data_IF_804927931199
#
_entry.id   IF_804927931199
#
_cell.length_a   1.000
_cell.length_b   1.000
_cell.length_c   1.000
_cell.angle_alpha   90.00
_cell.angle_beta   90.00
_cell.angle_gamma   90.00
#
_symmetry.space_group_name_H-M   'P 1'
#
loop_
_entity.id
_entity.type
_entity.pdbx_description
1 polymer ?
#
# COMPACT_ATOMS: atom_id res chain seq x y z
N UNK A 1 -8.07 12.35 53.70
CA UNK A 1 -8.33 12.54 53.02
C UNK A 1 -8.00 11.67 52.09
N UNK A 2 -8.56 10.57 51.35
CA UNK A 2 -7.46 9.85 50.30
C UNK A 2 -7.27 11.10 48.93
N UNK A 3 -6.15 10.94 48.75
CA UNK A 3 -5.16 11.47 47.72
C UNK A 3 -6.39 10.78 46.50
N UNK A 4 -6.89 11.38 46.23
CA UNK A 4 -7.67 11.22 44.32
C UNK A 4 -6.59 11.21 43.51
N UNK A 5 -6.07 10.14 42.92
CA UNK A 5 -4.48 9.74 42.04
C UNK A 5 -5.09 10.70 40.70
N UNK A 6 -4.49 11.45 40.65
CA UNK A 6 -4.15 12.71 39.55
C UNK A 6 -5.02 11.78 38.11
N UNK A 7 -4.77 10.71 37.72
CA UNK A 7 -5.46 9.61 37.07
C UNK A 7 -7.02 9.78 37.27
N UNK A 8 -7.73 9.32 38.15
CA UNK A 8 -8.82 9.50 37.83
C UNK A 8 -9.64 10.74 37.80
N UNK A 9 -9.01 11.98 38.24
CA UNK A 9 -9.51 13.16 37.80
C UNK A 9 -9.58 13.53 36.31
N UNK A 10 -8.24 13.36 35.80
CA UNK A 10 -8.13 13.43 34.14
C UNK A 10 -9.29 12.56 33.59
N UNK A 11 -9.43 11.47 33.74
CA UNK A 11 -10.73 10.22 33.68
C UNK A 11 -12.07 11.08 33.48
N UNK A 12 -11.79 11.80 35.39
CA UNK A 12 -13.52 12.33 35.51
C UNK A 12 -13.70 13.64 34.56
N UNK A 13 -12.68 14.21 34.48
CA UNK A 13 -12.99 15.75 33.45
C UNK A 13 -12.82 15.09 32.25
N UNK A 14 -12.49 14.25 31.47
CA UNK A 14 -12.57 14.09 30.21
C UNK A 14 -13.79 13.28 30.17
N UNK A 15 -14.71 12.38 31.13
CA UNK A 15 -15.99 11.68 30.77
C UNK A 15 -16.99 12.79 31.01
N UNK A 16 -16.79 14.05 31.94
CA UNK A 16 -17.56 15.31 31.87
C UNK A 16 -17.81 16.03 30.40
N UNK A 17 -16.33 16.57 29.92
CA UNK A 17 -16.49 16.95 28.59
C UNK A 17 -17.31 16.24 27.78
N UNK A 18 -16.79 15.01 27.61
CA UNK A 18 -17.63 13.96 26.28
C UNK A 18 -18.69 13.90 26.75
N UNK A 19 -19.36 14.21 28.22
CA UNK A 19 -20.76 13.82 28.63
C UNK A 19 -21.70 15.09 27.87
N UNK A 20 -20.83 16.13 28.05
CA UNK A 20 -21.47 17.38 28.61
C UNK A 20 -21.64 18.13 26.43
N UNK A 21 -20.53 17.05 25.34
CA UNK A 21 -20.50 17.25 24.37
C UNK A 21 -21.32 17.03 23.71
N UNK A 22 -21.81 15.39 24.10
CA UNK A 22 -22.33 14.25 23.71
C UNK A 22 -24.19 15.12 23.72
N UNK A 23 -24.20 15.94 24.79
CA UNK A 23 -25.34 16.77 24.99
C UNK A 23 -25.62 17.62 24.01
N UNK A 24 -24.55 18.04 23.26
CA UNK A 24 -24.97 19.82 22.58
C UNK A 24 -24.92 18.68 20.69
N UNK A 25 -23.49 17.93 20.58
CA UNK A 25 -23.19 17.02 19.43
C UNK A 25 -22.48 15.85 19.89
N UNK A 26 -23.78 14.61 19.60
CA UNK A 26 -23.50 13.46 20.00
C UNK A 26 -22.92 12.94 18.39
N UNK A 27 -22.07 13.46 17.28
CA UNK A 27 -21.75 12.92 16.71
C UNK A 27 -20.61 13.16 16.64
N UNK A 28 -20.02 14.55 17.02
CA UNK A 28 -18.99 15.25 17.38
C UNK A 28 -18.24 14.66 18.61
N UNK A 29 -19.01 14.45 19.84
CA UNK A 29 -18.65 13.59 21.06
C UNK A 29 -18.18 12.46 20.29
N UNK A 30 -19.18 11.85 19.58
CA UNK A 30 -18.10 10.52 19.12
C UNK A 30 -16.79 10.08 18.76
N UNK A 31 -16.82 10.84 17.56
CA UNK A 31 -15.24 11.60 16.90
C UNK A 31 -14.31 11.69 17.60
N UNK A 32 -14.22 12.88 18.47
CA UNK A 32 -13.55 13.13 19.63
C UNK A 32 -13.27 12.26 20.28
N UNK A 33 -14.68 11.01 20.68
CA UNK A 33 -14.00 10.16 22.04
C UNK A 33 -12.87 9.13 21.12
N UNK A 34 -13.12 8.76 19.81
CA UNK A 34 -12.39 7.96 19.06
C UNK A 34 -11.43 8.18 18.76
N UNK A 35 -11.48 9.79 18.09
CA UNK A 35 -9.90 9.95 18.17
C UNK A 35 -8.76 9.91 19.09
N UNK A 36 -9.50 10.54 20.52
CA UNK A 36 -8.77 10.58 21.76
C UNK A 36 -7.92 8.97 22.19
N UNK A 37 -9.48 7.62 21.96
CA UNK A 37 -9.22 6.67 22.13
C UNK A 37 -7.64 5.59 20.66
N UNK A 38 -7.84 6.60 19.88
CA UNK A 38 -6.83 5.90 18.58
C UNK A 38 -5.41 6.59 19.35
N UNK A 39 -5.39 7.72 19.61
CA UNK A 39 -4.24 8.16 20.03
C UNK A 39 -3.38 7.68 21.65
N UNK A 40 -4.40 7.02 22.21
CA UNK A 40 -4.23 6.66 23.76
C UNK A 40 -3.41 5.23 23.23
N UNK A 41 -3.89 4.82 22.22
CA UNK A 41 -3.74 3.16 21.94
C UNK A 41 -2.34 3.18 21.06
N UNK A 42 -2.79 4.27 20.20
CA UNK A 42 -1.10 4.24 19.43
C UNK A 42 0.04 4.76 20.19
N UNK A 43 -0.54 5.56 21.00
CA UNK A 43 0.42 5.74 22.22
C UNK A 43 1.19 4.58 22.94
N UNK A 44 0.76 3.83 23.34
CA UNK A 44 0.56 2.75 23.73
C UNK A 44 1.39 1.55 22.99
N UNK A 45 0.77 1.32 21.84
CA UNK A 45 1.68 0.54 20.61
C UNK A 45 1.63 0.97 19.34
N UNK A 46 2.52 1.67 18.62
CA UNK A 46 2.41 2.36 17.53
C UNK A 46 2.11 1.34 16.59
N UNK A 47 2.27 0.07 16.69
CA UNK A 47 1.75 -1.34 15.81
C UNK A 47 0.29 -1.06 15.93
N UNK A 48 -0.49 -1.49 16.87
CA UNK A 48 -1.70 -1.93 17.07
C UNK A 48 -2.23 0.12 16.97
N UNK A 49 -1.90 0.79 16.49
CA UNK A 49 -2.41 1.99 15.58
C UNK A 49 -2.20 1.54 14.54
N UNK A 50 -1.17 1.32 13.75
CA UNK A 50 -0.77 1.31 12.59
C UNK A 50 -1.53 0.34 12.32
N UNK A 51 -2.25 -0.78 12.84
CA UNK A 51 -3.25 -1.99 12.41
C UNK A 51 -4.41 -1.23 12.32
N UNK A 52 -4.87 -0.34 13.10
CA UNK A 52 -6.22 0.25 13.22
C UNK A 52 -5.98 1.82 11.98
N UNK A 53 -5.17 2.24 12.13
CA UNK A 53 -5.17 2.70 10.39
C UNK A 53 -4.97 2.11 8.92
N UNK A 54 -4.64 1.07 8.99
CA UNK A 54 -4.52 0.23 7.97
C UNK A 54 -6.62 -0.41 7.79
N UNK A 55 -7.03 -0.71 8.81
CA UNK A 55 -8.34 -0.62 8.55
C UNK A 55 -9.31 0.52 8.46
N UNK A 56 -8.31 1.73 8.70
CA UNK A 56 -9.31 2.94 8.12
C UNK A 56 -8.65 3.83 6.07
N UNK A 57 -8.11 3.04 6.62
CA UNK A 57 -7.54 3.25 5.09
C UNK A 57 -8.51 2.59 3.84
N UNK A 58 -9.36 1.76 4.25
CA UNK A 58 -10.40 1.07 3.38
C UNK A 58 -11.63 1.57 3.77
N UNK A 59 -11.79 2.55 4.11
CA UNK A 59 -12.84 3.04 4.40
C UNK A 59 -13.17 4.84 3.95
N UNK A 60 -11.88 4.97 3.54
CA UNK A 60 -11.65 6.71 3.12
C UNK A 60 -13.07 6.87 2.08
N UNK A 61 -13.66 6.52 1.77
CA UNK A 61 -14.99 6.84 0.69
C UNK A 61 -16.34 6.11 0.36
N UNK A 62 -16.44 5.67 1.69
CA UNK A 62 -17.95 5.33 2.38
C UNK A 62 -18.61 6.24 1.63
N UNK A 63 -19.75 5.94 0.99
CA UNK A 63 -20.64 6.89 0.21
C UNK A 63 -21.63 7.85 1.27
N UNK A 64 -21.74 6.60 2.33
CA UNK A 64 -23.00 7.45 4.08
C UNK A 64 -22.10 8.51 4.73
N UNK A 65 -20.83 8.37 4.03
CA UNK A 65 -19.80 9.24 5.18
C UNK A 65 -19.01 10.59 4.79
N UNK A 66 -19.94 10.74 3.16
CA UNK A 66 -19.35 12.00 2.29
C UNK A 66 -17.67 12.63 2.63
N UNK A 67 -17.37 13.47 3.03
CA UNK A 67 -16.05 14.26 2.96
C UNK A 67 -15.90 13.64 4.66
N UNK A 68 -16.51 13.25 5.75
CA UNK A 68 -16.37 13.31 6.91
C UNK A 68 -15.20 11.82 6.98
N UNK A 69 -15.14 10.94 5.86
CA UNK A 69 -14.40 10.23 5.65
C UNK A 69 -13.10 10.07 5.58
N UNK A 70 -12.54 11.05 4.40
CA UNK A 70 -11.46 11.76 3.84
C UNK A 70 -11.30 12.26 5.19
N UNK A 71 -11.78 13.23 5.94
CA UNK A 71 -11.26 13.92 7.17
C UNK A 71 -10.60 12.64 8.39
N UNK A 72 -11.52 11.79 8.48
CA UNK A 72 -11.19 10.70 9.68
C UNK A 72 -9.55 10.08 8.84
N UNK A 73 -9.59 9.77 8.16
CA UNK A 73 -8.28 8.89 7.50
C UNK A 73 -6.89 9.84 7.50
N UNK A 74 -7.53 11.38 7.25
CA UNK A 74 -6.41 12.33 6.95
C UNK A 74 -6.16 12.37 9.01
N UNK A 75 -6.73 12.65 9.69
CA UNK A 75 -6.74 12.81 11.13
C UNK A 75 -5.76 11.53 11.61
N UNK A 76 -6.63 10.26 11.25
CA UNK A 76 -5.89 8.99 11.88
C UNK A 76 -4.34 8.83 11.83
N UNK A 77 -4.19 9.39 10.72
CA UNK A 77 -2.74 9.58 9.74
C UNK A 77 -1.89 10.44 10.45
N UNK A 78 -2.43 11.47 11.07
CA UNK A 78 -1.43 12.50 11.58
C UNK A 78 -1.43 12.31 13.06
N UNK A 79 -2.28 11.48 13.53
CA UNK A 79 -2.52 11.64 14.99
C UNK A 79 -1.48 10.33 14.84
N UNK A 80 -1.45 9.46 13.90
CA UNK A 80 -0.25 8.09 13.57
C UNK A 80 1.36 8.71 13.81
N UNK A 81 1.43 9.39 12.73
CA UNK A 81 2.55 10.40 12.43
C UNK A 81 3.09 11.43 13.96
N UNK A 82 1.99 11.92 14.57
CA UNK A 82 2.93 12.56 15.67
C UNK A 82 3.15 11.82 17.15
N UNK A 83 1.89 10.34 17.20
CA UNK A 83 2.73 9.32 17.94
C UNK A 83 3.75 8.37 17.73
N UNK A 84 3.85 8.56 16.96
CA UNK A 84 5.89 7.81 16.39
C UNK A 84 6.66 8.48 16.29
N UNK A 85 6.39 9.90 16.30
CA UNK A 85 7.60 11.14 16.46
C UNK A 85 7.62 11.30 17.94
N UNK A 86 6.68 11.23 18.53
CA UNK A 86 6.80 11.05 20.19
C UNK A 86 7.51 9.73 20.80
N UNK A 87 7.36 8.75 20.48
CA UNK A 87 8.38 7.72 20.58
C UNK A 87 9.12 7.37 20.31
N UNK A 88 9.53 7.78 18.76
CA UNK A 88 11.01 8.04 18.05
C UNK A 88 12.12 8.94 18.96
N UNK A 89 10.98 9.82 19.32
CA UNK A 89 11.98 10.84 20.21
C UNK A 89 12.61 10.37 21.53
N UNK A 90 11.65 9.72 22.03
CA UNK A 90 12.05 9.11 23.32
C UNK A 90 12.87 7.47 23.21
N UNK A 91 12.66 6.72 22.37
CA UNK A 91 13.40 5.26 21.81
C UNK A 91 14.72 5.83 20.78
N UNK A 92 14.55 6.62 20.46
CA UNK A 92 16.16 6.60 19.28
C UNK A 92 15.66 5.55 18.36
N UNK A 93 14.86 5.33 17.88
CA UNK A 93 14.53 3.91 16.95
C UNK A 93 14.86 4.56 15.29
N UNK A 94 14.57 5.60 15.68
CA UNK A 94 15.12 6.12 13.65
C UNK A 94 16.34 6.00 13.58
N UNK A 95 17.59 6.00 14.41
CA UNK A 95 18.53 5.58 14.09
C UNK A 95 18.97 4.38 13.48
N UNK A 96 18.04 3.42 13.92
CA UNK A 96 17.89 1.85 13.36
C UNK A 96 17.63 2.17 12.10
N UNK A 97 16.79 2.52 11.55
CA UNK A 97 16.56 2.38 9.84
C UNK A 97 17.72 3.42 9.02
N UNK A 98 18.13 4.33 9.56
CA UNK A 98 19.21 4.77 8.79
C UNK A 98 20.38 4.29 8.39
N UNK A 99 20.86 3.46 10.05
CA UNK A 99 22.31 2.70 10.11
C UNK A 99 22.19 1.45 9.48
N UNK A 100 20.70 0.93 9.37
CA UNK A 100 20.31 -0.57 8.87
C UNK A 100 20.39 0.07 7.66
N UNK A 101 19.81 0.77 6.96
CA UNK A 101 19.56 1.08 5.33
C UNK A 101 19.51 2.31 4.51
N UNK A 102 21.03 2.98 5.24
CA UNK A 102 21.75 4.16 4.98
C UNK A 102 21.14 4.44 3.35
N UNK A 103 21.21 3.94 2.49
CA UNK A 103 21.33 4.27 1.01
C UNK A 103 19.53 4.19 0.59
N UNK A 104 19.04 3.64 1.40
CA UNK A 104 17.19 4.37 1.21
C UNK A 104 16.77 5.27 1.89
N UNK A 105 17.63 5.75 2.92
CA UNK A 105 17.18 6.92 3.66
C UNK A 105 18.07 7.83 2.98
N UNK A 106 18.92 7.71 2.52
CA UNK A 106 19.19 8.86 1.47
C UNK A 106 18.49 8.47 0.05
N UNK A 107 17.79 7.86 -0.52
CA UNK A 107 16.72 7.71 -1.63
C UNK A 107 15.77 8.31 -1.30
N UNK A 108 14.98 7.84 0.02
CA UNK A 108 13.79 8.88 0.07
C UNK A 108 14.23 10.33 0.52
N UNK A 109 15.03 10.62 1.10
CA UNK A 109 15.10 11.74 1.47
C UNK A 109 15.31 12.32 -0.28
N UNK A 110 15.99 11.96 -0.95
CA UNK A 110 16.59 13.11 -2.34
C UNK A 110 15.05 13.02 -3.11
N UNK A 111 14.40 11.35 -3.03
CA UNK A 111 12.82 11.78 -3.79
C UNK A 111 11.89 12.92 -3.29
N UNK A 112 12.26 13.02 -1.62
CA UNK A 112 11.19 14.09 -1.37
C UNK A 112 12.01 15.83 -1.54
N UNK A 113 13.16 15.49 -1.38
CA UNK A 113 13.85 16.75 -1.95
C UNK A 113 13.99 17.34 -3.50
N UNK A 114 13.65 16.58 -4.07
CA UNK A 114 13.29 16.32 -5.61
C UNK A 114 11.87 16.87 -6.38
N UNK A 115 10.86 16.38 -5.16
CA UNK A 115 9.93 16.23 -5.39
C UNK A 115 9.37 18.13 -4.92
N UNK A 116 9.96 18.34 -3.88
CA UNK A 116 10.14 20.01 -3.15
C UNK A 116 10.50 21.05 -3.80
N UNK A 117 11.70 20.40 -4.65
CA UNK A 117 12.79 21.43 -5.55
C UNK A 117 11.46 21.58 -6.70
N UNK A 118 10.65 20.43 -7.34
CA UNK A 118 10.01 20.74 -8.22
C UNK A 118 8.95 21.56 -7.98
N UNK A 119 8.40 22.64 -6.91
CA UNK A 119 7.63 23.46 -6.70
C UNK A 119 8.24 24.80 -7.68
N UNK A 120 9.79 24.71 -7.37
CA UNK A 120 10.54 26.02 -8.47
C UNK A 120 9.66 26.29 -9.74
N UNK A 121 9.25 25.48 -10.45
CA UNK A 121 8.79 25.26 -11.87
C UNK A 121 7.52 24.62 -12.06
N UNK A 122 6.99 24.43 -11.20
CA UNK A 122 5.01 23.98 -11.39
C UNK A 122 4.09 25.26 -11.66
N UNK A 123 3.45 24.80 -12.17
CA UNK A 123 2.65 25.61 -13.35
C UNK A 123 1.05 26.22 -12.29
N UNK A 124 1.15 25.51 -11.08
CA UNK A 124 0.53 25.47 -9.67
C UNK A 124 1.38 25.09 -8.50
N UNK A 125 1.81 26.07 -7.89
CA UNK A 125 2.36 26.18 -6.62
C UNK A 125 1.13 25.06 -5.42
N UNK A 126 -0.18 25.63 -5.50
CA UNK A 126 -0.98 24.85 -4.49
C UNK A 126 -0.57 23.20 -4.74
N UNK A 127 -1.29 23.08 -5.96
CA UNK A 127 -0.92 21.51 -6.32
C UNK A 127 -0.07 20.82 -5.76
N UNK A 128 1.49 21.39 -6.40
CA UNK A 128 2.30 20.94 -6.07
C UNK A 128 2.84 20.71 -4.45
N UNK A 129 2.44 21.89 -3.73
CA UNK A 129 2.77 22.13 -2.05
C UNK A 129 1.25 20.59 -1.73
N UNK A 130 0.56 20.23 -2.22
CA UNK A 130 -0.11 19.44 -1.88
C UNK A 130 0.30 17.84 -2.42
N UNK A 131 0.97 17.84 -3.62
CA UNK A 131 1.72 16.60 -3.28
C UNK A 131 2.80 15.83 -2.83
N UNK A 132 3.83 17.52 -2.38
CA UNK A 132 4.56 16.76 -1.69
C UNK A 132 4.17 16.68 -0.40
N UNK A 133 3.28 17.32 0.10
CA UNK A 133 2.30 16.60 1.27
C UNK A 133 2.26 15.35 1.89
N UNK A 134 1.44 14.82 0.19
CA UNK A 134 1.10 13.64 0.26
C UNK A 134 2.22 12.64 -0.18
N UNK A 135 3.11 13.01 -0.67
CA UNK A 135 4.63 11.84 -0.48
C UNK A 135 4.89 12.08 0.91
N UNK A 136 5.45 13.16 1.29
CA UNK A 136 5.93 13.37 2.68
C UNK A 136 4.82 12.67 3.92
N UNK A 137 3.87 12.34 3.71
CA UNK A 137 3.13 11.52 4.80
C UNK A 137 3.26 10.20 4.50
N UNK A 138 3.08 9.68 3.15
CA UNK A 138 3.52 8.35 2.55
C UNK A 138 5.15 7.84 2.95
N UNK A 139 5.83 8.55 2.68
CA UNK A 139 7.39 8.76 3.55
C UNK A 139 7.42 8.06 4.71
N UNK A 140 6.89 8.98 5.06
CA UNK A 140 6.15 8.67 6.66
C UNK A 140 5.87 7.79 7.29
N UNK A 141 4.74 7.05 7.00
CA UNK A 141 4.22 5.70 7.02
C UNK A 141 4.99 4.67 6.18
N UNK A 142 5.63 5.05 5.50
CA UNK A 142 6.56 3.87 5.28
C UNK A 142 7.78 3.31 6.15
N UNK A 143 8.20 5.02 7.30
CA UNK A 143 9.20 4.76 8.07
C UNK A 143 8.48 4.20 9.43
N UNK A 144 6.88 4.18 10.02
CA UNK A 144 5.99 3.84 11.10
C UNK A 144 6.38 2.65 10.53
N UNK A 145 6.02 1.90 9.18
CA UNK A 145 5.41 0.37 8.75
C UNK A 145 7.45 -0.24 9.45
N UNK A 146 8.08 0.03 9.07
CA UNK A 146 9.69 -0.31 8.68
C UNK A 146 9.38 -0.63 10.85
N UNK A 147 9.47 0.88 11.61
CA UNK A 147 10.17 1.10 12.77
C UNK A 147 9.01 0.15 13.55
N UNK A 148 7.71 0.18 13.31
CA UNK A 148 6.03 -0.62 14.40
C UNK A 148 6.95 -2.34 13.84
N UNK A 149 6.76 -2.68 12.90
CA UNK A 149 7.31 -4.23 12.54
C UNK A 149 8.55 -4.68 13.03
N UNK A 150 8.65 -4.41 14.55
CA UNK A 150 10.03 -5.22 14.88
C UNK A 150 10.14 -6.47 15.38
N UNK A 151 8.96 -7.43 15.23
CA UNK A 151 8.69 -8.49 15.96
C UNK A 151 8.03 -9.12 14.55
N UNK A 152 8.31 -10.88 14.90
CA UNK A 152 7.19 -11.79 13.64
C UNK A 152 5.67 -11.42 14.04
N UNK A 153 5.82 -11.65 15.47
CA UNK A 153 4.27 -11.16 15.96
C UNK A 153 3.37 -9.84 15.44
N UNK A 154 3.79 -8.76 15.12
CA UNK A 154 3.58 -7.64 14.70
C UNK A 154 3.54 -7.44 12.77
N UNK A 155 4.18 -8.59 12.59
CA UNK A 155 4.65 -8.23 11.43
C UNK A 155 2.93 -9.18 10.96
N UNK A 156 3.00 -9.91 11.32
CA UNK A 156 1.95 -10.59 11.65
C UNK A 156 0.01 -9.99 11.41
N UNK A 157 0.24 -9.43 12.86
CA UNK A 157 -1.18 -8.46 12.85
C UNK A 157 -1.05 -7.39 11.84
N UNK A 158 0.12 -6.53 11.56
CA UNK A 158 -0.07 -5.87 9.60
C UNK A 158 -0.36 -5.95 8.95
N UNK A 159 -0.59 -7.58 8.21
CA UNK A 159 -0.88 -8.69 7.29
C UNK A 159 -2.48 -8.90 7.95
N UNK A 160 -2.78 -9.51 8.83
CA UNK A 160 -3.96 -9.72 9.08
C UNK A 160 -4.86 -8.46 9.13
N UNK A 161 -4.19 -6.98 9.38
CA UNK A 161 -5.18 -5.90 9.60
C UNK A 161 -5.66 -5.40 8.39
N UNK A 162 -4.64 -5.81 7.47
CA UNK A 162 -4.71 -5.47 6.03
C UNK A 162 -5.82 -6.46 5.41
N UNK A 163 -5.49 -7.82 5.36
CA UNK A 163 -6.48 -8.99 4.82
C UNK A 163 -8.19 -8.60 5.18
N UNK A 164 -8.20 -8.85 6.55
CA UNK A 164 -9.29 -7.91 7.70
C UNK A 164 -10.22 -6.84 6.62
N UNK A 165 -9.19 -5.69 6.33
CA UNK A 165 -9.50 -4.75 5.72
C UNK A 165 -10.42 -5.01 4.18
N UNK A 166 -9.49 -5.52 3.33
CA UNK A 166 -9.68 -6.10 2.07
C UNK A 166 -11.13 -7.11 1.88
N UNK A 167 -10.86 -7.50 3.07
CA UNK A 167 -12.42 -9.29 3.58
C UNK A 167 -13.53 -7.72 3.38
N UNK A 168 -13.00 -7.05 4.32
CA UNK A 168 -14.61 -6.34 4.71
C UNK A 168 -15.17 -5.23 3.44
N UNK A 169 -13.82 -4.34 3.07
CA UNK A 169 -14.16 -3.89 1.68
C UNK A 169 -15.25 -4.75 0.17
N UNK A 170 -14.19 -5.92 0.49
CA UNK A 170 -14.93 -6.55 -0.97
C UNK A 170 -16.45 -7.22 -0.66
N UNK A 171 -16.82 -7.86 0.72
CA UNK A 171 -18.08 -8.07 1.04
C UNK A 171 -18.85 -6.65 1.30
N UNK A 172 -18.40 -5.37 1.26
CA UNK A 172 -19.25 -4.29 1.32
C UNK A 172 -19.69 -4.35 -0.22
N UNK A 173 -18.77 -3.91 -1.43
CA UNK A 173 -18.72 -4.68 -2.78
C UNK A 173 -19.64 -5.07 -2.94
N UNK A 174 -19.70 -6.42 -2.56
CA UNK A 174 -20.65 -7.38 -2.97
C UNK A 174 -22.39 -7.61 -2.61
N UNK A 175 -22.23 -6.81 -1.05
CA UNK A 175 -23.32 -6.55 -0.93
C UNK A 175 -24.24 -5.11 -1.14
N UNK A 176 -23.22 -4.60 -1.99
CA UNK A 176 -23.55 -3.10 -1.88
C UNK A 176 -23.64 -2.73 -3.43
N UNK A 177 -23.69 -3.94 -4.25
CA UNK A 177 -23.48 -4.07 -5.80
C UNK A 177 -24.72 -2.93 -6.30
N UNK A 178 -24.43 -2.08 -7.26
CA UNK A 178 -25.62 -1.33 -7.73
C UNK A 178 -26.31 -2.08 -8.71
N UNK A 179 -27.79 -1.54 -7.63
CA UNK A 179 -28.85 -1.89 -8.59
C UNK A 179 -28.63 -1.06 -9.99
N UNK A 180 -29.35 -1.65 -10.85
CA UNK A 180 -28.91 -1.04 -12.16
C UNK A 180 -29.40 0.08 -12.71
N UNK A 181 -29.68 1.29 -11.67
CA UNK A 181 -30.89 2.17 -11.18
C UNK A 181 -30.15 3.49 -11.48
N UNK A 182 -28.29 3.20 -10.60
CA UNK A 182 -28.03 4.38 -10.29
C UNK A 182 -26.62 5.17 -11.29
N UNK A 183 -27.08 6.10 -11.46
CA UNK A 183 -26.36 6.67 -12.87
C UNK A 183 -24.81 7.16 -12.77
N UNK A 184 -24.15 6.32 -12.06
CA UNK A 184 -22.74 5.75 -11.94
C UNK A 184 -22.16 5.13 -12.87
N UNK A 185 -21.04 4.71 -13.08
CA UNK A 185 -21.12 3.86 -13.92
C UNK A 185 -21.23 2.73 -13.49
N UNK A 186 -22.55 2.27 -14.16
CA UNK A 186 -23.53 1.27 -14.08
C UNK A 186 -22.66 -0.33 -14.21
N UNK A 187 -23.18 -0.80 -12.65
CA UNK A 187 -22.68 -2.00 -12.90
C UNK A 187 -21.42 -2.26 -12.39
N UNK A 188 -20.53 -1.47 -11.91
CA UNK A 188 -19.21 -1.53 -11.27
C UNK A 188 -19.15 -1.49 -9.53
N UNK A 189 -18.31 -2.81 -8.70
CA UNK A 189 -18.45 -2.30 -7.78
C UNK A 189 -17.06 -1.36 -7.31
N UNK A 190 -17.08 -0.30 -6.92
CA UNK A 190 -15.94 0.56 -5.89
C UNK A 190 -15.76 -0.27 -4.28
N UNK A 191 -16.61 -0.68 -3.74
CA UNK A 191 -16.40 -1.25 -2.67
C UNK A 191 -16.41 -0.23 -1.91
N UNK A 192 -15.56 -0.15 -0.22
CA UNK A 192 -15.63 1.19 0.07
C UNK A 192 -14.56 2.21 -0.42
N UNK A 193 -13.99 1.94 -1.52
CA UNK A 193 -12.63 2.84 -2.25
C UNK A 193 -13.50 3.85 -3.34
N UNK A 194 -14.73 3.80 -3.55
CA UNK A 194 -15.18 4.18 -4.61
C UNK A 194 -15.01 4.07 -5.87
N UNK A 195 -13.69 3.90 -6.21
CA UNK A 195 -13.14 3.60 -7.34
C UNK A 195 -12.54 2.53 -7.63
N UNK A 196 -13.44 1.77 -9.04
CA UNK A 196 -13.33 0.32 -9.01
C UNK A 196 -11.75 -0.35 -9.28
N UNK A 197 -11.51 0.38 -10.23
CA UNK A 197 -9.89 0.10 -10.46
C UNK A 197 -9.23 0.33 -9.08
N UNK A 198 -8.73 1.06 -7.73
CA UNK A 198 -8.42 1.08 -6.89
C UNK A 198 -8.66 -0.21 -6.18
N UNK A 199 -10.02 -0.17 -5.91
CA UNK A 199 -10.68 -1.60 -5.20
C UNK A 199 -10.46 -2.39 -5.86
N UNK A 200 -10.38 -2.74 -7.08
CA UNK A 200 -9.84 -4.05 -7.97
C UNK A 200 -8.11 -4.44 -7.35
N UNK A 201 -7.35 -3.59 -7.21
CA UNK A 201 -6.13 -3.54 -7.34
C UNK A 201 -5.76 -3.88 -5.74
N UNK A 202 -6.20 -2.86 -4.60
CA UNK A 202 -5.39 -3.64 -3.75
C UNK A 202 -6.65 -4.92 -2.65
N UNK A 203 -7.26 -5.28 -3.33
CA UNK A 203 -7.64 -6.64 -3.00
C UNK A 203 -7.33 -7.84 -3.87
N UNK A 204 -6.62 -7.47 -4.94
CA UNK A 204 -5.07 -8.20 -5.52
C UNK A 204 -4.02 -8.34 -4.67
N UNK A 205 -3.97 -7.99 -3.73
CA UNK A 205 -2.76 -7.76 -2.93
C UNK A 205 -4.06 -7.93 -2.00
N UNK A 206 -4.99 -8.26 -1.17
CA UNK A 206 -5.61 -8.75 -0.24
C UNK A 206 -5.46 -10.73 -0.88
N UNK A 207 -5.76 -10.76 -1.95
CA UNK A 207 -5.82 -11.92 -2.22
C UNK A 207 -4.44 -12.94 -2.12
N UNK A 208 -3.37 -12.15 -2.56
CA UNK A 208 -1.73 -12.76 -1.78
C UNK A 208 -1.79 -12.61 -0.44
N UNK A 209 -1.99 -11.73 0.23
CA UNK A 209 -1.93 -11.90 1.95
C UNK A 209 -2.53 -12.75 2.37
N UNK A 210 -3.75 -13.07 2.25
CA UNK A 210 -4.70 -13.98 2.25
C UNK A 210 -4.55 -15.10 1.86
N UNK A 211 -4.16 -15.65 0.84
CA UNK A 211 -4.13 -16.93 0.49
C UNK A 211 -1.87 -17.25 1.11
N UNK A 212 -1.01 -16.47 1.14
CA UNK A 212 -0.24 -16.51 1.83
C UNK A 212 -0.73 -17.12 3.65
N UNK A 213 -1.73 -16.37 4.48
CA UNK A 213 -2.07 -16.53 5.57
C UNK A 213 -3.16 -17.86 5.56
N UNK A 214 -3.44 -18.72 5.06
CA UNK A 214 -3.91 -19.71 4.56
C UNK A 214 -3.14 -20.76 4.71
N UNK A 215 -2.18 -20.28 3.65
CA UNK A 215 -0.63 -21.64 3.66
C UNK A 215 0.04 -21.72 5.07
N UNK A 216 0.27 -20.50 6.19
CA UNK A 216 0.82 -20.87 6.80
C UNK A 216 -0.24 -21.17 8.17
N UNK A 217 -1.03 -21.13 8.04
CA UNK A 217 -2.11 -21.31 8.84
C UNK A 217 -2.61 -22.71 9.48
N UNK A 218 -1.38 -23.99 9.20
CA UNK A 218 -1.24 -25.22 9.53
C UNK A 218 -1.89 -25.88 10.45
N UNK A 219 -1.54 -24.88 12.07
CA UNK A 219 -1.92 -25.46 12.76
C UNK A 219 -3.20 -24.95 12.91
N UNK A 220 -3.84 -24.13 12.66
CA UNK A 220 -5.11 -23.46 13.02
C UNK A 220 -5.98 -23.88 11.68
N UNK A 221 -6.96 -25.38 11.67
CA UNK A 221 -7.93 -24.76 10.38
C UNK A 221 -8.91 -23.55 10.44
N UNK A 222 -9.68 -23.88 11.69
CA UNK A 222 -10.51 -22.70 11.80
C UNK A 222 -9.97 -21.11 10.75
N UNK A 223 -8.26 -20.41 11.28
CA UNK A 223 -7.86 -19.82 11.04
C UNK A 223 -7.42 -19.55 9.29
N UNK A 224 -7.22 -21.00 8.82
CA UNK A 224 -6.86 -21.75 7.52
C UNK A 224 -8.29 -21.47 6.74
N UNK A 225 -9.26 -21.80 7.14
CA UNK A 225 -10.38 -21.49 6.66
C UNK A 225 -11.13 -19.71 6.61
N UNK A 226 -10.95 -19.32 7.71
CA UNK A 226 -11.48 -18.03 7.65
C UNK A 226 -10.38 -16.98 6.51
N UNK A 227 -9.37 -17.04 6.22
CA UNK A 227 -7.87 -16.99 5.29
C UNK A 227 -8.48 -17.20 3.92
N UNK A 228 -8.45 -18.53 3.51
CA UNK A 228 -8.98 -19.03 2.47
C UNK A 228 -10.39 -18.09 1.99
N UNK A 229 -11.42 -18.12 2.45
CA UNK A 229 -13.16 -17.40 2.78
C UNK A 229 -12.47 -15.61 1.97
N UNK A 230 -11.53 -15.52 3.16
CA UNK A 230 -11.15 -14.10 2.97
C UNK A 230 -10.21 -13.91 1.50
N UNK A 231 -9.83 -15.10 0.73
CA UNK A 231 -8.92 -14.47 -0.59
C UNK A 231 -9.77 -14.91 -1.86
N UNK A 232 -11.41 -15.49 -1.34
CA UNK A 232 -12.19 -15.82 -2.16
C UNK A 232 -13.10 -14.74 -2.31
N UNK A 233 -13.96 -14.49 -1.24
CA UNK A 233 -14.10 -12.81 -1.21
C UNK A 233 -13.42 -11.99 -1.95
N UNK A 234 -12.43 -11.58 -1.59
CA UNK A 234 -11.42 -10.77 -2.68
C UNK A 234 -11.24 -11.48 -4.22
N UNK A 235 -11.04 -12.00 -4.63
CA UNK A 235 -11.33 -13.03 -5.94
C UNK A 235 -12.98 -12.28 -6.34
N UNK A 236 -14.01 -12.77 -5.35
CA UNK A 236 -15.20 -12.45 -6.00
C UNK A 236 -15.77 -10.30 -6.14
N UNK A 237 -14.59 -9.46 -5.10
CA UNK A 237 -14.71 -8.59 -5.45
C UNK A 237 -14.04 -7.73 -6.68
N UNK A 238 -12.54 -8.46 -6.99
CA UNK A 238 -11.69 -8.12 -8.46
C UNK A 238 -12.82 -7.81 -9.67
N UNK A 239 -13.45 -9.76 -9.59
CA UNK A 239 -14.58 -9.86 -10.67
C UNK A 239 -15.70 -8.68 -10.57
N UNK A 240 -16.43 -8.50 -9.50
CA UNK A 240 -17.14 -7.48 -9.55
C UNK A 240 -16.78 -5.60 -9.95
N UNK A 241 -15.80 -5.48 -9.55
CA UNK A 241 -15.09 -4.25 -9.83
C UNK A 241 -15.21 -4.68 -11.41
N UNK A 242 -14.98 -5.28 -12.26
CA UNK A 242 -15.29 -4.92 -13.87
C UNK A 242 -13.95 -4.71 -14.78
N UNK A 243 -12.88 -4.58 -13.41
CA UNK A 243 -11.53 -4.16 -13.67
C UNK A 243 -10.88 -5.14 -14.40
N UNK A 244 -10.41 -4.46 -15.93
CA UNK A 244 -9.59 -5.29 -16.41
C UNK A 244 -8.21 -4.82 -16.18
N UNK A 245 -7.56 -3.96 -15.16
CA UNK A 245 -6.72 -3.81 -14.60
C UNK A 245 -6.37 -4.39 -13.36
N UNK A 246 -7.65 -4.57 -12.46
CA UNK A 246 -7.29 -5.75 -11.70
C UNK A 246 -7.12 -7.36 -12.18
N UNK A 247 -7.91 -7.19 -13.06
CA UNK A 247 -8.01 -9.10 -14.14
C UNK A 247 -6.64 -9.24 -14.30
N UNK A 248 -5.81 -8.11 -14.79
CA UNK A 248 -5.17 -8.80 -15.25
C UNK A 248 -3.48 -9.08 -13.97
N UNK A 249 -3.70 -7.89 -13.25
CA UNK A 249 -2.75 -8.25 -11.91
C UNK A 249 -3.35 -9.23 -11.13
N UNK A 250 -4.35 -9.58 -11.26
CA UNK A 250 -4.96 -11.17 -10.30
C UNK A 250 -4.27 -12.27 -11.73
N UNK A 251 -4.35 -12.35 -12.50
CA UNK A 251 -4.01 -12.91 -13.77
C UNK A 251 -2.23 -12.88 -13.41
N UNK A 252 -1.69 -12.36 -13.22
CA UNK A 252 -0.07 -11.98 -13.28
C UNK A 252 0.66 -12.74 -11.96
N UNK A 253 -0.38 -12.10 -10.76
CA UNK A 253 0.24 -13.02 -9.37
C UNK A 253 0.10 -14.06 -9.58
N UNK A 254 -0.90 -14.65 -9.90
CA UNK A 254 -1.41 -16.57 -10.02
C UNK A 254 -0.30 -16.75 -11.22
N UNK A 255 0.13 -16.51 -12.25
CA UNK A 255 1.08 -16.82 -12.69
C UNK A 255 2.77 -16.97 -12.35
N UNK A 256 2.62 -15.68 -11.25
CA UNK A 256 3.48 -15.47 -10.73
C UNK A 256 3.97 -16.51 -9.34
N UNK A 257 2.91 -16.55 -8.81
CA UNK A 257 2.84 -17.68 -7.79
C UNK A 257 2.97 -19.13 -8.32
N UNK A 258 3.09 -19.23 -9.03
CA UNK A 258 3.15 -20.58 -10.04
C UNK A 258 4.50 -20.94 -9.49
N UNK A 259 5.29 -20.09 -9.92
CA UNK A 259 7.56 -19.99 -9.64
C UNK A 259 7.48 -19.59 -8.59
N UNK A 260 6.59 -18.90 -7.47
CA UNK A 260 7.09 -18.51 -6.35
C UNK A 260 7.29 -19.90 -5.02
N UNK A 261 5.69 -20.60 -5.46
CA UNK A 261 5.22 -21.21 -4.66
C UNK A 261 5.65 -22.46 -4.45
N UNK A 262 6.97 -22.85 -5.30
CA UNK A 262 7.47 -24.36 -5.51
C UNK A 262 6.36 -25.52 -5.23
N UNK A 263 6.55 -26.26 -3.89
CA UNK A 263 5.54 -27.60 -3.65
C UNK A 263 4.11 -26.85 -4.29
N UNK A 264 4.01 -25.64 -3.89
CA UNK A 264 2.43 -25.24 -4.12
C UNK A 264 2.05 -25.29 -5.69
N UNK A 265 3.25 -25.17 -6.89
CA UNK A 265 2.79 -24.90 -8.37
C UNK A 265 1.39 -25.93 -8.32
N UNK A 266 1.10 -26.99 -8.36
CA UNK A 266 0.06 -28.09 -8.61
C UNK A 266 -1.58 -26.95 -8.32
N UNK A 267 -1.23 -26.82 -6.85
CA UNK A 267 -2.54 -25.76 -6.32
C UNK A 267 -2.45 -24.30 -6.86
N UNK A 268 -1.39 -23.28 -7.08
CA UNK A 268 -1.50 -22.52 -8.05
C UNK A 268 -1.96 -22.61 -9.46
N UNK A 269 -1.67 -23.46 -10.02
CA UNK A 269 -2.44 -23.85 -11.29
C UNK A 269 -3.25 -24.17 -11.61
N UNK A 270 -4.73 -24.95 -10.39
CA UNK A 270 -5.42 -25.60 -10.24
C UNK A 270 -6.47 -24.05 -10.24
N UNK A 271 -5.91 -22.99 -9.13
CA UNK A 271 -6.67 -21.65 -8.56
C UNK A 271 -6.57 -21.01 -10.22
N UNK A 272 -5.54 -20.84 -10.98
CA UNK A 272 -5.15 -20.55 -11.99
C UNK A 272 -6.26 -20.37 -13.21
N UNK A 273 -6.66 -21.64 -13.33
CA UNK A 273 -7.59 -22.24 -14.07
C UNK A 273 -8.61 -22.43 -13.59
N UNK A 274 -8.75 -22.32 -12.34
CA UNK A 274 -10.66 -21.79 -11.90
C UNK A 274 -10.93 -20.52 -11.88
N UNK A 275 -10.05 -19.72 -11.77
CA UNK A 275 -10.07 -18.19 -11.74
C UNK A 275 -10.61 -17.93 -13.37
N UNK A 276 -9.46 -18.51 -14.24
CA UNK A 276 -9.66 -18.45 -15.69
C UNK A 276 -10.85 -18.84 -16.06
N UNK A 277 -11.42 -19.77 -15.47
CA UNK A 277 -12.97 -20.70 -16.22
C UNK A 277 -13.87 -19.37 -15.40
N UNK A 278 -13.76 -19.15 -14.32
CA UNK A 278 -15.04 -18.51 -13.65
C UNK A 278 -14.60 -17.30 -14.54
N UNK A 279 -13.73 -16.37 -14.50
CA UNK A 279 -13.76 -15.28 -15.60
C UNK A 279 -14.49 -15.03 -16.87
N UNK A 280 -14.35 -16.27 -17.62
CA UNK A 280 -14.69 -16.51 -18.89
C UNK A 280 -16.66 -16.73 -18.82
N UNK A 281 -16.94 -17.30 -17.68
CA UNK A 281 -17.86 -18.13 -17.51
C UNK A 281 -18.73 -16.22 -17.13
N UNK A 282 -18.08 -15.61 -16.53
CA UNK A 282 -19.00 -14.33 -15.73
C UNK A 282 -18.81 -13.53 -17.18
N UNK A 283 -17.48 -13.61 -17.91
CA UNK A 283 -17.73 -12.37 -19.08
C UNK A 283 -18.83 -13.17 -20.22
N UNK A 284 -19.15 -14.60 -20.38
CA UNK A 284 -19.91 -15.10 -21.37
C UNK A 284 -21.04 -14.43 -20.88
N UNK A 285 -21.74 -14.67 -19.79
CA UNK A 285 -23.36 -14.41 -19.12
C UNK A 285 -23.28 -13.02 -18.94
N UNK A 286 -23.31 -12.12 -20.13
CA UNK A 286 -23.70 -11.14 -20.57
C UNK A 286 -23.30 -9.75 -19.55
N UNK A 287 -23.59 -8.90 -20.31
CA UNK A 287 -23.18 -7.22 -19.50
C UNK A 287 -22.13 -6.82 -19.26
N UNK A 288 -21.18 -7.58 -18.43
CA UNK A 288 -19.81 -7.28 -18.52
C UNK A 288 -18.81 -7.88 -19.85
N UNK A 289 -19.24 -8.60 -20.64
CA UNK A 289 -18.66 -9.19 -21.93
C UNK A 289 -18.41 -8.44 -22.50
N UNK A 290 -19.99 -7.30 -23.16
CA UNK A 290 -19.78 -6.14 -23.66
C UNK A 290 -19.45 -5.29 -23.50
N UNK A 291 -18.89 -4.50 -21.99
CA UNK A 291 -17.68 -3.45 -21.68
C UNK A 291 -16.49 -4.17 -22.03
N UNK A 292 -15.84 -5.36 -22.36
CA UNK A 292 -15.04 -5.63 -22.10
C UNK A 292 -14.59 -5.53 -23.26
N UNK A 293 -15.83 -5.81 -24.72
CA UNK A 293 -15.25 -5.88 -25.93
C UNK A 293 -15.97 -4.66 -26.83
N UNK A 294 -16.45 -4.24 -26.33
CA UNK A 294 -17.01 -3.06 -26.95
C UNK A 294 -16.04 -1.98 -26.95
N UNK A 295 -15.17 -1.31 -28.28
CA UNK A 295 -14.62 -0.42 -28.53
C UNK A 295 -14.70 0.98 -28.16
N UNK A 296 -14.14 0.91 -26.96
CA UNK A 296 -14.51 1.86 -26.19
C UNK A 296 -12.83 2.60 -26.36
N UNK A 297 -12.71 3.12 -27.24
CA UNK A 297 -11.39 3.64 -27.59
C UNK A 297 -9.99 3.91 -26.41
N UNK A 298 -9.87 2.51 -25.49
CA UNK A 298 -9.24 3.13 -23.87
C UNK A 298 -9.97 3.93 -23.36
N UNK A 299 -10.97 3.96 -22.93
CA UNK A 299 -11.60 4.76 -22.04
C UNK A 299 -11.14 6.29 -22.07
N UNK A 300 -10.63 6.89 -23.14
CA UNK A 300 -9.83 7.76 -23.32
C UNK A 300 -8.31 8.20 -22.88
N UNK A 301 -8.10 6.91 -22.33
CA UNK A 301 -6.67 6.80 -21.39
C UNK A 301 -5.21 7.05 -22.28
N UNK A 302 -5.83 6.61 -23.84
CA UNK A 302 -4.98 6.87 -24.83
C UNK A 302 -4.35 8.15 -24.97
N UNK A 303 -5.99 8.95 -25.46
CA UNK A 303 -5.62 10.53 -25.61
C UNK A 303 -5.04 11.07 -24.32
N UNK A 304 -4.89 10.86 -23.10
CA UNK A 304 -4.57 11.21 -21.56
C UNK A 304 -2.97 11.33 -21.27
N UNK A 305 -2.44 9.59 -22.34
CA UNK A 305 -1.63 9.37 -22.30
C UNK A 305 -0.63 9.91 -22.86
N UNK A 306 -1.64 10.59 -23.91
CA UNK A 306 -0.94 11.37 -25.08
C UNK A 306 0.13 12.35 -25.04
N UNK A 307 -1.64 13.30 -23.93
CA UNK A 307 -0.92 14.34 -23.13
C UNK A 307 0.10 14.56 -22.60
N UNK A 308 0.13 12.94 -21.61
CA UNK A 308 1.37 13.01 -20.29
C UNK A 308 2.39 13.30 -21.27
N UNK A 309 3.05 11.72 -22.59
CA UNK A 309 3.89 11.84 -23.22
C UNK A 309 4.03 13.29 -23.37
N UNK A 310 3.38 14.16 -24.55
CA UNK A 310 3.64 15.33 -25.10
C UNK A 310 4.69 16.20 -23.34
N UNK A 311 4.46 16.12 -22.32
CA UNK A 311 4.56 16.67 -21.53
C UNK A 311 6.03 16.58 -20.99
N UNK A 312 6.31 14.70 -21.09
CA UNK A 312 7.63 14.24 -20.82
C UNK A 312 8.62 14.67 -22.03
N UNK A 313 8.23 14.86 -23.50
CA UNK A 313 8.82 15.02 -24.64
C UNK A 313 9.54 16.60 -24.42
N UNK A 314 8.45 17.71 -23.75
CA UNK A 314 8.99 18.98 -23.62
C UNK A 314 9.49 19.34 -22.32
N UNK A 315 9.48 18.04 -21.15
CA UNK A 315 10.42 18.48 -20.05
C UNK A 315 10.99 17.04 -19.26
N UNK A 316 12.33 16.53 -20.54
CA UNK A 316 12.17 14.97 -19.72
C UNK A 316 12.75 14.56 -18.51
N UNK A 317 13.76 15.22 -18.18
CA UNK A 317 14.40 15.32 -16.74
C UNK A 317 13.70 16.25 -15.84
N UNK A 318 12.99 17.06 -15.91
CA UNK A 318 12.41 17.93 -14.38
C UNK A 318 10.78 17.61 -14.35
N UNK A 319 10.30 17.56 -15.55
CA UNK A 319 8.72 17.15 -15.74
C UNK A 319 8.09 18.64 -15.39
N UNK A 320 6.74 18.70 -15.39
CA UNK A 320 5.97 19.64 -15.12
C UNK A 320 5.89 20.66 -13.92
N UNK A 321 6.53 19.65 -13.14
CA UNK A 321 6.28 19.59 -11.34
C UNK A 321 4.80 18.61 -10.54
N UNK A 322 5.50 18.00 -9.62
CA UNK A 322 4.73 17.33 -8.94
C UNK A 322 3.13 17.92 -8.42
N UNK A 323 2.37 17.22 -8.71
CA UNK A 323 0.77 17.39 -8.34
C UNK A 323 0.04 18.14 -9.67
N UNK A 324 0.88 18.34 -11.03
CA UNK A 324 0.66 19.36 -12.00
C UNK A 324 0.45 18.59 -13.31
N UNK A 325 0.06 17.42 -13.22
CA UNK A 325 -0.38 16.93 -14.58
C UNK A 325 -1.66 17.49 -14.82
N UNK A 326 -2.40 17.20 -14.15
CA UNK A 326 -4.16 18.25 -14.69
C UNK A 326 -4.16 19.56 -15.21
N UNK A 327 -3.20 20.06 -14.72
CA UNK A 327 -3.25 21.47 -14.32
C UNK A 327 -2.62 22.00 -15.68
N UNK A 328 -1.32 21.24 -15.73
CA UNK A 328 -0.72 21.75 -17.15
C UNK A 328 -0.85 21.14 -18.46
N UNK A 329 -1.85 19.81 -18.52
CA UNK A 329 -2.80 19.51 -19.24
C UNK A 329 -2.99 20.15 -20.04
N UNK A 330 -4.20 21.27 -20.67
CA UNK A 330 -4.73 21.82 -21.23
C UNK A 330 -3.90 22.57 -22.45
N UNK A 331 -2.52 23.11 -22.02
CA UNK A 331 -1.24 23.45 -22.55
C UNK A 331 -0.86 22.72 -23.95
N UNK A 332 -1.14 21.29 -23.78
CA UNK A 332 -0.44 19.84 -23.77
C UNK A 332 -1.32 19.74 -25.06
N UNK A 333 -2.84 20.16 -25.39
CA UNK A 333 -3.84 19.40 -25.87
C UNK A 333 -3.67 20.49 -27.61
N UNK A 334 -2.80 22.20 -27.32
CA UNK A 334 -2.66 22.68 -28.86
C UNK A 334 -1.97 22.08 -29.86
N UNK A 335 -0.62 21.26 -29.27
CA UNK A 335 0.11 20.27 -30.39
C UNK A 335 -0.60 19.67 -31.24
N UNK A 336 0.47 19.74 -32.21
CA UNK A 336 -0.31 18.88 -33.21
C UNK A 336 -0.47 17.34 -33.10
N UNK A 337 -1.54 16.70 -33.57
CA UNK A 337 -2.16 15.36 -33.24
C UNK A 337 -3.62 15.54 -32.94
N UNK A 338 -3.93 14.24 -32.89
CA UNK A 338 -5.45 13.36 -32.93
C UNK A 338 -6.00 13.24 -31.91
N UNK A 339 -6.63 14.40 -30.95
CA UNK A 339 -6.94 14.04 -29.53
C UNK A 339 -8.17 14.16 -29.59
N UNK A 340 -9.43 12.75 -28.89
CA UNK A 340 -10.55 12.00 -29.56
C UNK A 340 -11.45 12.72 -28.34
N UNK A 341 -11.19 12.92 -27.31
CA UNK A 341 -11.70 13.14 -25.70
C UNK A 341 -11.04 13.96 -25.02
N UNK A 342 -11.18 15.31 -25.80
CA UNK A 342 -10.66 16.69 -24.93
C UNK A 342 -11.73 16.99 -23.70
N UNK A 343 -12.90 16.65 -23.46
CA UNK A 343 -13.22 16.49 -22.44
C UNK A 343 -12.86 15.85 -21.05
N UNK A 344 -11.46 15.04 -21.58
CA UNK A 344 -11.15 14.21 -19.98
C UNK A 344 -10.10 15.01 -19.57
N UNK A 345 -9.81 16.46 -20.28
CA UNK A 345 -8.43 17.26 -19.99
C UNK A 345 -9.42 18.99 -20.07
N UNK A 346 -10.29 18.84 -20.13
CA UNK A 346 -10.68 20.52 -20.52
C UNK A 346 -12.07 20.45 -19.30
N UNK A 347 -12.60 19.32 -18.95
CA UNK A 347 -14.43 19.49 -18.73
C UNK A 347 -14.11 19.08 -17.54
N UNK A 348 -13.47 17.52 -17.57
CA UNK A 348 -13.31 17.09 -16.36
C UNK A 348 -11.89 16.41 -16.32
N UNK A 349 -11.28 17.16 -15.82
CA UNK A 349 -9.69 16.94 -16.15
C UNK A 349 -9.36 15.87 -14.91
N UNK A 350 -8.83 14.86 -16.01
CA UNK A 350 -8.35 13.30 -15.17
C UNK A 350 -6.77 13.01 -15.31
N UNK A 351 -6.15 12.56 -14.11
CA UNK A 351 -4.76 12.10 -14.02
C UNK A 351 -4.53 10.80 -15.13
N UNK A 352 -3.02 10.81 -15.13
CA UNK A 352 -2.92 10.07 -16.50
C UNK A 352 -3.14 8.03 -16.42
N UNK A 353 -3.85 7.88 -15.16
CA UNK A 353 -4.08 6.36 -14.81
C UNK A 353 -3.49 5.57 -15.52
N UNK A 354 -1.71 5.88 -14.69
CA UNK A 354 -0.62 5.03 -15.29
C UNK A 354 0.24 5.86 -13.84
N UNK A 355 0.58 5.52 -12.97
CA UNK A 355 1.82 5.37 -12.16
C UNK A 355 2.75 6.03 -12.63
N UNK A 356 3.34 5.20 -13.55
CA UNK A 356 4.59 5.43 -14.10
C UNK A 356 4.86 6.68 -14.84
N UNK A 357 3.56 7.16 -15.90
CA UNK A 357 3.84 8.24 -16.31
C UNK A 357 3.25 9.24 -15.80
N UNK A 358 2.31 9.17 -14.68
CA UNK A 358 1.90 10.61 -14.06
C UNK A 358 3.45 10.85 -13.67
N UNK A 359 4.08 9.53 -12.64
CA UNK A 359 5.41 10.17 -11.75
C UNK A 359 6.77 10.96 -12.74
N UNK A 360 6.58 10.22 -13.79
CA UNK A 360 7.74 10.39 -15.28
C UNK A 360 7.21 12.14 -15.69
N UNK A 361 6.02 12.33 -15.95
CA UNK A 361 5.24 13.79 -16.29
C UNK A 361 5.22 14.94 -15.63
N UNK A 362 5.26 14.18 -14.08
CA UNK A 362 5.22 15.26 -12.98
C UNK A 362 6.69 15.50 -12.90
N UNK A 363 7.60 14.79 -12.49
CA UNK A 363 9.11 14.82 -11.71
C UNK A 363 9.87 14.92 -12.45
N UNK A 364 9.58 14.14 -13.88
CA UNK A 364 10.97 14.30 -14.83
C UNK A 364 11.35 12.03 -14.82
N UNK A 365 12.58 12.50 -15.88
CA UNK A 365 13.39 10.65 -15.76
C UNK A 365 14.08 10.80 -13.87
N UNK A 366 14.34 11.89 -13.83
CA UNK A 366 14.97 11.54 -11.92
C UNK A 366 14.05 11.14 -11.09
N UNK A 367 12.60 12.30 -10.68
CA UNK A 367 11.71 11.69 -9.94
C UNK A 367 11.14 10.37 -10.69
N UNK A 368 11.11 9.87 -11.74
CA UNK A 368 10.86 8.37 -12.06
C UNK A 368 12.12 7.19 -11.90
N UNK A 369 13.30 8.04 -11.65
CA UNK A 369 14.21 5.99 -11.56
C UNK A 369 14.35 6.98 -9.82
N UNK A 370 14.40 7.10 -8.82
CA UNK A 370 13.98 7.48 -7.20
C UNK A 370 12.89 6.34 -7.00
N UNK A 371 11.31 6.80 -7.50
CA UNK A 371 10.36 6.34 -7.36
C UNK A 371 10.66 5.00 -7.46
N UNK A 372 11.23 4.46 -8.87
CA UNK A 372 11.19 2.75 -8.99
C UNK A 372 11.92 2.41 -8.17
N UNK A 373 13.07 3.08 -7.78
CA UNK A 373 13.86 2.76 -7.13
C UNK A 373 13.83 2.59 -6.00
N UNK A 374 12.62 2.88 -5.05
CA UNK A 374 12.12 2.86 -3.72
C UNK A 374 11.04 1.69 -4.14
N UNK A 375 10.57 1.10 -5.02
CA UNK A 375 9.73 0.34 -4.97
C UNK A 375 10.50 -0.50 -5.32
N UNK A 376 11.54 -0.61 -6.14
CA UNK A 376 12.01 -2.21 -6.04
C UNK A 376 12.83 -2.40 -4.91
N UNK A 377 13.44 -1.40 -4.60
CA UNK A 377 14.32 -1.55 -3.06
C UNK A 377 13.25 -2.68 -2.22
N UNK A 378 11.61 -2.47 -2.32
CA UNK A 378 11.01 -2.71 -1.01
C UNK A 378 10.30 -4.62 -1.97
N UNK A 379 10.40 -4.69 -3.15
CA UNK A 379 10.46 -5.35 -3.68
C UNK A 379 11.39 -6.69 -4.16
N UNK A 380 12.68 -6.20 -3.51
CA UNK A 380 13.82 -7.04 -3.30
C UNK A 380 14.06 -7.72 -2.11
N UNK A 381 13.52 -6.33 -1.12
CA UNK A 381 13.59 -7.20 0.30
C UNK A 381 12.97 -8.19 0.76
N UNK A 382 11.56 -8.00 0.22
CA UNK A 382 10.29 -8.95 0.55
C UNK A 382 11.05 -10.26 -0.01
N UNK A 383 11.57 -10.34 -1.30
CA UNK A 383 12.16 -11.58 -2.08
C UNK A 383 13.27 -11.98 -1.06
N UNK A 384 14.54 -11.30 -0.79
CA UNK A 384 15.58 -11.85 -0.28
C UNK A 384 14.88 -11.60 1.02
N UNK A 385 13.69 -11.12 2.25
CA UNK A 385 13.42 -12.07 3.73
C UNK A 385 13.09 -13.18 3.07
N UNK A 386 12.30 -13.14 1.80
CA UNK A 386 11.42 -15.05 1.68
C UNK A 386 12.66 -15.61 1.75
N UNK A 387 13.53 -15.66 1.08
CA UNK A 387 14.57 -16.74 0.72
C UNK A 387 15.67 -16.92 1.87
N UNK A 388 15.80 -15.77 2.89
CA UNK A 388 16.44 -16.20 3.98
C UNK A 388 15.78 -16.63 5.21
N UNK A 389 13.90 -16.44 5.85
CA UNK A 389 13.26 -17.30 6.38
C UNK A 389 13.51 -18.78 5.47
N UNK A 390 13.18 -18.97 4.12
CA UNK A 390 13.26 -20.49 3.93
C UNK A 390 14.58 -21.06 4.48
N UNK A 391 15.79 -20.35 4.19
CA UNK A 391 17.29 -21.06 4.77
C UNK A 391 17.16 -21.61 6.21
N UNK A 392 16.19 -20.73 7.34
CA UNK A 392 16.26 -21.09 8.23
C UNK A 392 15.09 -21.76 8.80
N UNK A 393 13.97 -22.69 7.78
CA UNK A 393 12.74 -23.26 8.25
C UNK A 393 11.54 -22.72 8.84
N UNK A 394 11.86 -20.97 9.11
CA UNK A 394 10.71 -20.30 9.00
C UNK A 394 10.27 -20.26 8.31
N UNK A 395 8.60 -21.28 7.97
CA UNK A 395 8.15 -21.29 7.29
C UNK A 395 6.92 -20.13 7.17
N UNK A 396 6.29 -19.93 8.35
CA UNK A 396 5.66 -18.91 8.40
C UNK A 396 5.36 -17.33 7.60
N UNK A 397 6.86 -17.32 8.16
CA UNK A 397 7.85 -15.79 7.98
C UNK A 397 8.01 -16.06 6.24
N UNK A 398 8.55 -16.93 5.98
CA UNK A 398 8.90 -17.41 4.48
C UNK A 398 7.56 -16.84 3.20
N UNK A 399 6.49 -17.45 3.96
CA UNK A 399 4.77 -17.86 3.38
C UNK A 399 4.96 -16.28 3.27
N UNK A 400 4.54 -15.19 4.58
CA UNK A 400 4.11 -13.91 4.35
C UNK A 400 4.80 -13.05 3.59
N UNK A 401 6.22 -13.55 3.91
CA UNK A 401 7.12 -12.77 2.71
C UNK A 401 6.90 -12.94 0.96
N UNK A 402 6.82 -14.15 0.98
CA UNK A 402 5.75 -14.13 -0.43
C UNK A 402 4.61 -13.52 -0.87
N UNK A 403 3.74 -13.29 0.32
CA UNK A 403 2.62 -13.05 0.02
C UNK A 403 2.50 -11.00 -0.45
N UNK A 404 3.38 -10.72 0.80
CA UNK A 404 4.25 -9.27 0.53
C UNK A 404 4.67 -8.85 -1.26
N UNK A 405 5.45 -9.85 -1.26
CA UNK A 405 6.05 -9.72 -2.43
C UNK A 405 4.92 -10.04 -3.73
N UNK A 406 4.46 -10.90 -3.93
CA UNK A 406 3.07 -11.06 -4.60
C UNK A 406 2.15 -10.18 -4.55
N UNK A 407 1.76 -9.26 -3.26
CA UNK A 407 0.71 -8.36 -3.36
C UNK A 407 1.67 -6.82 -3.94
N UNK A 408 2.87 -6.55 -3.62
CA UNK A 408 3.74 -5.55 -4.14
C UNK A 408 3.39 -5.30 -5.60
N UNK A 409 3.93 -6.85 -5.86
CA UNK A 409 3.71 -7.50 -7.73
C UNK A 409 2.70 -6.82 -8.55
N UNK A 410 1.53 -7.41 -7.63
CA UNK A 410 -0.02 -7.48 -8.03
C UNK A 410 -0.55 -5.54 -8.26
N UNK A 411 0.22 -4.75 -6.80
CA UNK A 411 -0.33 -3.68 -6.92
C UNK A 411 0.80 -2.85 -8.59
N UNK A 412 1.62 -3.07 -8.22
CA UNK A 412 2.17 -2.41 -9.63
C UNK A 412 2.13 -2.87 -10.73
N UNK A 413 1.40 -3.91 -10.92
CA UNK A 413 1.13 -4.26 -12.38
C UNK A 413 -0.69 -3.42 -12.57
N UNK A 414 -1.22 -3.55 -11.42
CA UNK A 414 -2.24 -2.42 -11.40
C UNK A 414 -2.19 -1.17 -11.83
N UNK A 415 -1.39 -0.85 -10.88
CA UNK A 415 -1.25 0.79 -11.02
C UNK A 415 -0.16 1.18 -12.78
N UNK A 416 -0.03 0.47 -13.17
CA UNK A 416 0.05 0.48 -14.73
C UNK A 416 -0.82 0.97 -15.56
N UNK A 417 -2.36 0.86 -14.74
CA UNK A 417 -3.54 1.59 -15.42
C UNK A 417 -4.33 2.40 -14.47
N UNK A 418 -3.84 2.90 -13.22
CA UNK A 418 -4.11 3.63 -12.14
C UNK A 418 -2.98 4.54 -11.76
N UNK A 419 -3.30 5.53 -11.24
CA UNK A 419 -2.79 7.09 -10.57
C UNK A 419 -2.39 6.85 -9.39
N UNK A 420 -1.91 5.56 -8.66
CA UNK A 420 -2.18 5.07 -7.51
C UNK A 420 -0.66 5.72 -6.38
N UNK A 421 0.35 6.68 -6.95
CA UNK A 421 1.25 7.14 -6.35
C UNK A 421 0.86 7.80 -4.82
N UNK A 422 0.07 8.19 -4.56
CA UNK A 422 -0.57 8.61 -3.26
C UNK A 422 -1.06 7.13 -2.44
N UNK A 423 -1.55 5.98 -2.96
CA UNK A 423 -1.98 4.99 -2.16
C UNK A 423 -1.54 4.73 -1.03
N UNK A 424 -2.48 4.48 0.29
CA UNK A 424 -1.47 4.30 1.66
C UNK A 424 -1.17 2.51 1.96
N UNK A 425 -2.16 2.13 1.00
CA UNK A 425 -2.53 0.76 1.07
C UNK A 425 -0.37 0.02 0.16
N UNK A 426 -0.34 1.33 -0.43
CA UNK A 426 0.67 0.77 -1.78
C UNK A 426 1.64 1.12 -0.51
N UNK A 427 1.99 2.24 0.20
CA UNK A 427 2.60 2.48 0.87
C UNK A 427 3.36 1.79 2.14
N UNK A 428 1.99 1.56 2.43
CA UNK A 428 2.12 -0.15 3.95
C UNK A 428 2.80 -0.86 3.24
N UNK A 429 2.75 -1.72 2.33
CA UNK A 429 3.08 -2.76 1.43
C UNK A 429 4.97 -2.35 1.52
N UNK A 430 5.11 -1.19 0.93
CA UNK A 430 6.47 -0.96 0.69
C UNK A 430 7.48 -0.82 1.96
N UNK A 431 6.36 0.02 3.04
CA UNK A 431 7.67 -0.56 4.29
C UNK A 431 7.31 -1.84 4.70
N UNK A 432 6.80 -2.51 4.71
CA UNK A 432 6.44 -3.99 5.07
C UNK A 432 7.69 -4.89 4.21
N UNK A 433 8.23 -4.52 2.81
CA UNK A 433 9.07 -5.39 2.52
C UNK A 433 10.37 -5.16 3.26
N UNK A 434 11.41 -4.41 3.89
CA UNK A 434 12.60 -4.10 4.34
C UNK A 434 11.93 -4.39 5.43
N UNK A 435 11.05 -3.97 6.44
CA UNK A 435 10.91 -4.27 8.02
C UNK A 435 10.60 -5.92 7.97
N UNK A 436 9.99 -6.70 6.87
CA UNK A 436 10.47 -8.01 6.47
C UNK A 436 12.10 -8.47 6.62
N UNK A 437 12.71 -8.07 5.73
CA UNK A 437 14.06 -8.29 5.90
C UNK A 437 15.29 -8.13 7.14
N UNK A 438 14.36 -7.54 7.48
CA UNK A 438 14.89 -6.78 9.21
C UNK A 438 14.85 -7.89 10.46
N UNK A 439 13.57 -8.71 10.19
CA UNK A 439 13.37 -9.33 10.59
C UNK A 439 14.00 -10.44 10.43
N UNK A 440 14.30 -10.66 9.10
CA UNK A 440 15.23 -12.34 8.64
C UNK A 440 16.65 -12.45 9.14
N UNK A 441 16.81 -13.43 9.98
CA UNK A 441 18.00 -14.08 9.85
C UNK A 441 19.23 -13.34 9.03
N UNK A 442 20.56 -13.02 9.49
CA UNK A 442 21.18 -13.13 8.53
C UNK A 442 21.85 -14.55 8.02
N UNK A 443 22.25 -13.43 6.85
CA UNK A 443 22.93 -14.97 5.64
C UNK A 443 24.12 -15.98 6.23
N UNK A 444 24.69 -15.16 7.14
CA UNK A 444 25.75 -16.26 7.25
C UNK A 444 25.51 -17.27 8.58
N UNK A 445 25.13 -18.88 9.19
CA UNK A 445 24.97 -19.47 10.22
C UNK A 445 26.13 -18.66 10.45
N UNK A 446 26.10 -18.35 12.62
CA UNK A 446 27.15 -18.45 12.86
C UNK A 446 27.85 -19.59 13.02
N UNK A 447 29.27 -19.54 12.89
CA UNK A 447 30.30 -20.53 12.67
C UNK A 447 30.20 -21.16 14.37
N UNK A 448 29.90 -22.58 14.44
CA UNK A 448 29.23 -23.32 15.42
C UNK A 448 30.64 -22.88 16.58
N UNK A 449 30.45 -22.47 17.77
CA UNK A 449 31.37 -21.87 18.95
C UNK A 449 32.20 -22.85 19.15
N UNK A 450 33.46 -22.96 18.70
CA UNK A 450 34.63 -23.72 18.25
C UNK A 450 35.70 -23.78 17.19
N UNK A 451 35.34 -23.10 16.07
CA UNK A 451 35.66 -22.94 14.79
C UNK A 451 36.50 -21.40 14.80
N UNK A 452 37.25 -21.09 16.03
CA UNK A 452 38.18 -20.15 16.07
C UNK A 452 39.78 -21.29 15.95
N UNK A 453 39.51 -20.64 14.56
CA UNK A 453 41.10 -21.08 13.95
C UNK A 453 42.28 -20.83 14.95
N UNK A 454 42.27 -21.87 15.74
CA UNK A 454 43.54 -22.21 16.42
C UNK A 454 45.43 -21.16 15.68
N UNK A 455 45.31 -20.03 15.94
CA UNK A 455 46.27 -19.47 14.77
C UNK A 455 47.81 -20.30 15.75
N UNK A 456 48.16 -21.07 15.02
CA UNK A 456 49.33 -21.69 15.52
C UNK A 456 50.53 -20.59 15.50
N UNK A 457 50.98 -20.14 16.51
CA UNK A 457 52.19 -19.30 17.02
C UNK A 457 53.39 -20.21 16.83
N UNK A 458 54.29 -19.53 15.49
CA UNK A 458 55.20 -20.02 14.92
C UNK A 458 56.24 -20.17 16.30
N UNK A 459 56.16 -21.84 16.53
CA UNK A 459 57.70 -21.38 17.57
C UNK A 459 58.86 -21.16 17.28
N UNK A 460 59.57 -20.24 17.88
CA UNK A 460 60.62 -19.57 17.70
C UNK A 460 61.89 -20.55 17.68
N UNK A 461 62.83 -21.12 16.48
CA UNK A 461 63.80 -21.89 16.13
C UNK A 461 64.82 -21.50 17.41
N UNK A 462 65.20 -22.44 18.01
CA UNK A 462 66.11 -22.41 19.63
C UNK A 462 67.48 -22.70 18.62
N UNK A 463 68.17 -21.70 18.54
CA UNK A 463 69.55 -21.69 17.94
C UNK A 463 70.58 -22.57 18.71
N UNK A 464 70.74 -23.84 18.52
CA UNK A 464 71.89 -24.45 19.03
C UNK A 464 73.21 -23.94 18.60
N UNK A 465 73.94 -23.50 19.93
CA UNK A 465 75.64 -24.11 19.75
C UNK A 465 76.43 -25.32 20.04
#
# INVERSE_FOLDING_TARGET
MPVVRLEYLVVAVFALAVGLLAGVDPVLALVVTLALGFVLVTMADVTVGLCLFALLTFVDQLPQLDDASLWLTKFAGALLAASWFASVATAGRVKTFVSAHPSVAYLLAFFLTWTGLSLVWADSVSDGIEAVVRYSLNVVLFLIVFTAVSERRRAIWVVAAFVIAATASATFGLVSAPSADQGGEVGRAGGTLAEPNEFAAVLVAGVCLAGASAAAARRSPALRLAACAAAVLCVAGVFLSVSRAGLIALAFVLLAGVWIAGRWRPAMLVLLLGVALSGVGYFASGGAGDRLTLADQGSGRLDIWTIGWRMVEDRPVTGVGAGNFTTAAPRYLLEPGRILRDEFIIVTPKVAHNIYLQVLAELGAVGLILFVSILGFSVVSAYTAAGRFKRHDDRTMELLSRGVLLALLGLLVADFFASEQYSKQLWLLLGLGPALLALAPSSEPEAPPGARTSVEVPTPLQSAH
#
